data_IF_365234919523
#
_entry.id   IF_365234919523
#
_cell.length_a   1.000
_cell.length_b   1.000
_cell.length_c   1.000
_cell.angle_alpha   90.00
_cell.angle_beta   90.00
_cell.angle_gamma   90.00
#
_symmetry.space_group_name_H-M   'P 1'
#
loop_
_entity.id
_entity.type
_entity.pdbx_description
1 polymer ?
#
# COMPACT_ATOMS: atom_id res chain seq x y z
N UNK A 1 55.46 61.46 23.89
CA UNK A 1 54.71 61.25 25.02
C UNK A 1 53.76 60.32 24.64
N UNK A 2 53.06 59.21 25.18
CA UNK A 2 52.36 58.13 24.99
C UNK A 2 51.85 57.54 23.44
N UNK A 3 52.01 56.07 23.52
CA UNK A 3 51.48 55.11 24.06
C UNK A 3 50.76 54.90 22.51
N UNK A 4 50.07 53.93 22.46
CA UNK A 4 49.93 52.26 22.53
C UNK A 4 49.97 51.76 21.19
N UNK A 5 50.96 50.42 21.05
CA UNK A 5 50.39 49.55 19.91
C UNK A 5 49.40 48.36 19.80
N UNK A 6 49.26 47.99 18.64
CA UNK A 6 49.10 46.50 18.65
C UNK A 6 49.67 45.68 17.74
N UNK A 7 50.14 44.65 17.73
CA UNK A 7 51.18 43.74 17.40
C UNK A 7 50.92 42.84 16.00
N UNK A 8 52.05 43.13 15.10
CA UNK A 8 52.24 41.86 14.55
C UNK A 8 51.61 40.48 14.24
N UNK A 9 51.68 40.18 12.95
CA UNK A 9 52.04 39.05 12.81
C UNK A 9 51.48 37.91 12.11
N UNK A 10 51.47 37.23 11.04
CA UNK A 10 51.35 35.89 10.41
C UNK A 10 50.59 34.73 10.77
N UNK A 11 50.01 34.19 9.57
CA UNK A 11 49.75 33.33 8.87
C UNK A 11 49.45 31.82 9.75
N UNK A 12 48.07 31.59 9.93
CA UNK A 12 47.52 30.21 10.53
C UNK A 12 46.78 29.15 9.42
N UNK A 13 47.73 28.25 9.22
CA UNK A 13 47.23 26.84 8.97
C UNK A 13 46.49 26.51 8.64
N UNK A 14 45.56 25.80 7.83
CA UNK A 14 45.22 25.22 6.96
C UNK A 14 44.70 23.90 8.14
N UNK A 15 43.64 23.38 8.57
CA UNK A 15 43.19 21.99 9.19
C UNK A 15 42.89 21.28 7.88
N UNK A 16 43.37 19.54 7.93
CA UNK A 16 43.76 19.14 6.64
C UNK A 16 41.96 18.07 6.89
N UNK A 17 42.10 17.62 5.53
CA UNK A 17 40.94 16.77 5.20
C UNK A 17 40.99 15.20 5.89
N UNK A 18 39.90 14.92 7.13
CA UNK A 18 39.74 13.57 7.55
C UNK A 18 39.43 12.70 6.95
N UNK A 19 40.37 11.58 6.07
CA UNK A 19 39.35 10.79 5.42
C UNK A 19 38.09 10.22 5.90
N UNK A 20 36.29 10.22 5.82
CA UNK A 20 35.59 9.17 6.42
C UNK A 20 36.50 7.67 5.86
N UNK A 21 36.39 7.40 6.93
CA UNK A 21 36.19 5.70 7.34
C UNK A 21 35.04 5.43 7.23
N UNK A 22 34.77 4.22 6.03
CA UNK A 22 33.51 3.83 6.26
C UNK A 22 32.97 2.75 7.22
N UNK A 23 32.71 3.08 8.28
CA UNK A 23 32.07 1.65 8.75
C UNK A 23 31.38 0.73 8.57
N UNK A 24 32.05 -1.16 8.93
CA UNK A 24 31.34 -1.88 8.42
C UNK A 24 30.02 -2.45 8.54
N UNK A 25 29.40 -1.48 9.37
CA UNK A 25 28.25 -1.77 9.96
C UNK A 25 27.22 -0.97 9.40
N UNK A 26 27.51 -0.04 8.69
CA UNK A 26 26.47 1.01 7.89
C UNK A 26 26.05 0.26 6.65
N UNK A 27 27.20 -0.50 6.46
CA UNK A 27 26.91 -1.09 4.60
C UNK A 27 26.61 -2.38 4.92
N UNK A 28 25.63 -2.85 6.30
CA UNK A 28 24.92 -3.94 6.62
C UNK A 28 23.21 -3.72 6.60
N UNK A 29 23.01 -2.17 6.80
CA UNK A 29 21.72 -1.14 6.57
C UNK A 29 20.74 -0.91 5.50
N UNK A 30 21.37 -1.42 4.03
CA UNK A 30 20.68 -0.81 2.91
C UNK A 30 20.06 -2.66 2.55
N UNK A 31 19.32 -3.34 3.59
CA UNK A 31 18.23 -4.17 3.01
C UNK A 31 18.13 -3.59 1.50
N UNK A 32 18.85 -4.48 0.35
CA UNK A 32 17.85 -4.22 -0.89
C UNK A 32 16.78 -4.06 -1.26
N UNK A 33 15.63 -3.14 -1.04
CA UNK A 33 14.02 -3.26 -1.08
C UNK A 33 14.05 -4.89 -1.78
N UNK A 34 13.40 -6.05 -1.00
CA UNK A 34 13.07 -7.43 -0.81
C UNK A 34 12.26 -7.38 -2.72
N UNK A 35 13.20 -8.05 -3.18
CA UNK A 35 12.34 -8.27 -4.26
C UNK A 35 11.07 -9.27 -3.77
N UNK A 36 9.77 -8.19 -4.68
CA UNK A 36 8.44 -8.83 -4.28
C UNK A 36 8.52 -10.09 -5.09
N UNK A 37 7.80 -11.34 -3.52
CA UNK A 37 7.66 -12.62 -4.44
C UNK A 37 6.87 -12.91 -6.03
N UNK A 38 6.56 -13.74 -6.36
CA UNK A 38 5.66 -13.75 -7.86
C UNK A 38 4.39 -14.15 -7.06
N UNK A 39 4.32 -14.33 -5.86
CA UNK A 39 2.86 -14.57 -5.36
C UNK A 39 2.65 -13.63 -4.16
N UNK A 40 1.63 -12.97 -3.51
CA UNK A 40 1.12 -12.14 -2.70
C UNK A 40 -0.14 -12.44 -2.38
N UNK A 41 -0.28 -12.17 -0.94
CA UNK A 41 -1.93 -13.21 -0.72
C UNK A 41 -2.33 -11.90 -0.14
N UNK A 42 -3.78 -11.54 -1.46
CA UNK A 42 -4.58 -10.33 -0.65
C UNK A 42 -5.49 -11.18 0.37
N UNK A 43 -6.00 -10.56 1.50
CA UNK A 43 -6.12 -10.58 2.34
C UNK A 43 -7.83 -10.19 3.05
N UNK A 44 -8.72 -9.98 1.76
CA UNK A 44 -10.16 -9.46 1.94
C UNK A 44 -10.69 -10.26 2.68
N UNK A 45 -10.73 -11.57 2.46
CA UNK A 45 -11.39 -12.80 3.03
C UNK A 45 -11.11 -12.40 4.75
N UNK A 46 -10.34 -12.18 4.93
CA UNK A 46 -9.81 -12.54 6.57
C UNK A 46 -10.82 -10.87 7.40
N UNK A 47 -11.44 -9.85 6.57
CA UNK A 47 -12.07 -8.68 6.81
C UNK A 47 -13.58 -9.27 6.53
N UNK A 48 -14.34 -10.39 6.35
CA UNK A 48 -15.27 -10.92 6.30
C UNK A 48 -15.92 -10.59 4.57
N UNK A 49 -15.09 -10.18 3.60
CA UNK A 49 -15.80 -9.83 2.21
C UNK A 49 -16.52 -11.17 2.08
N UNK A 50 -18.15 -10.55 1.53
CA UNK A 50 -19.11 -11.50 1.01
C UNK A 50 -19.37 -12.65 2.14
N UNK A 51 -18.49 -13.25 2.84
CA UNK A 51 -18.74 -14.28 3.84
C UNK A 51 -18.10 -14.19 5.23
N UNK A 52 -18.45 -14.48 6.32
CA UNK A 52 -17.94 -14.53 7.24
C UNK A 52 -17.34 -16.07 7.45
N UNK A 53 -15.99 -16.15 7.53
CA UNK A 53 -15.33 -17.25 7.79
C UNK A 53 -15.06 -17.36 9.05
N UNK A 54 -14.95 -18.33 10.18
CA UNK A 54 -14.40 -18.51 11.37
C UNK A 54 -13.32 -18.08 11.16
N UNK A 55 -12.93 -18.11 12.41
CA UNK A 55 -11.35 -17.63 13.11
C UNK A 55 -10.37 -18.66 12.94
N UNK A 56 -10.83 -20.09 13.42
CA UNK A 56 -10.01 -21.30 12.94
C UNK A 56 -9.65 -21.03 11.09
N UNK A 57 -11.12 -21.16 10.38
CA UNK A 57 -10.60 -20.86 8.75
C UNK A 57 -9.37 -20.20 8.53
N UNK A 58 -10.27 -18.91 8.77
CA UNK A 58 -9.19 -17.96 8.71
C UNK A 58 -7.28 -18.23 8.76
N UNK A 59 -7.19 -18.39 10.38
CA UNK A 59 -5.99 -18.70 11.02
C UNK A 59 -5.36 -19.95 9.93
N UNK A 60 -6.33 -21.03 9.58
CA UNK A 60 -5.63 -22.14 8.77
C UNK A 60 -5.15 -22.12 7.70
N UNK A 61 -5.96 -21.06 6.62
CA UNK A 61 -5.05 -19.99 5.70
C UNK A 61 -4.50 -19.71 6.26
N UNK A 62 -3.98 -18.70 6.86
CA UNK A 62 -2.92 -17.90 6.94
C UNK A 62 -1.59 -18.83 7.23
N UNK A 63 -1.82 -20.27 8.10
CA UNK A 63 -0.44 -21.22 8.10
C UNK A 63 -0.46 -21.57 7.09
N UNK A 64 -1.10 -22.47 6.02
CA UNK A 64 -0.85 -22.95 4.60
C UNK A 64 0.01 -21.43 4.08
N UNK A 65 -0.19 -20.06 4.04
CA UNK A 65 0.64 -19.60 3.21
C UNK A 65 1.93 -19.45 4.06
N UNK A 66 2.03 -19.16 5.36
CA UNK A 66 3.26 -19.17 5.65
C UNK A 66 3.94 -20.64 5.31
N UNK A 67 3.48 -21.45 5.85
CA UNK A 67 4.22 -23.02 5.00
C UNK A 67 4.78 -22.56 3.56
N UNK A 68 4.40 -22.20 2.93
CA UNK A 68 4.35 -22.31 1.23
C UNK A 68 5.40 -21.78 1.38
N UNK A 69 5.75 -20.47 1.70
CA UNK A 69 7.23 -19.55 1.13
C UNK A 69 7.90 -19.57 2.34
N UNK A 70 9.28 -19.07 2.12
CA UNK A 70 10.62 -18.48 3.03
C UNK A 70 9.98 -17.47 3.47
N UNK A 71 9.31 -16.81 2.89
CA UNK A 71 8.91 -15.34 3.46
C UNK A 71 7.41 -15.15 2.82
N UNK A 72 6.67 -15.29 3.84
CA UNK A 72 5.02 -15.13 3.29
C UNK A 72 4.79 -13.44 3.00
N UNK A 73 4.72 -12.91 1.69
CA UNK A 73 3.41 -11.85 1.86
C UNK A 73 2.27 -11.47 1.53
N UNK A 74 1.83 -10.86 2.52
CA UNK A 74 0.16 -10.42 3.11
C UNK A 74 0.02 -9.48 2.49
N UNK A 75 -1.06 -9.26 1.40
CA UNK A 75 -1.29 -7.28 1.09
C UNK A 75 -3.00 -7.16 1.44
N UNK A 76 -2.96 -6.55 2.11
CA UNK A 76 -4.37 -6.22 3.37
C UNK A 76 -4.27 -4.40 3.20
N UNK A 77 -5.53 -3.82 3.68
CA UNK A 77 -5.69 -2.55 3.74
C UNK A 77 -6.83 -1.67 4.81
N UNK A 78 -6.32 -0.66 5.24
CA UNK A 78 -7.67 -0.37 6.11
C UNK A 78 -8.92 -0.41 5.35
N UNK A 79 -9.15 -0.35 4.53
CA UNK A 79 -10.40 -0.62 3.65
C UNK A 79 -11.75 -2.26 4.03
N UNK A 80 -10.04 -3.30 4.27
CA UNK A 80 -10.59 -4.49 4.19
C UNK A 80 -11.35 -4.52 5.62
N UNK A 81 -12.58 -5.29 5.56
CA UNK A 81 -13.72 -5.17 6.75
C UNK A 81 -13.36 -3.94 7.76
N UNK A 82 -13.49 -2.53 7.30
CA UNK A 82 -13.16 -1.30 8.26
C UNK A 82 -11.64 -1.78 9.17
N UNK A 83 -10.65 -2.27 8.34
CA UNK A 83 -9.47 -2.82 9.12
C UNK A 83 -9.20 -4.10 9.99
N UNK A 84 -10.49 -5.44 9.58
CA UNK A 84 -10.37 -6.07 10.52
C UNK A 84 -9.74 -7.52 9.66
N UNK A 85 -9.49 -7.18 8.75
CA UNK A 85 -8.38 -7.87 7.70
C UNK A 85 -6.96 -8.04 8.50
N UNK A 86 -6.67 -6.44 8.97
CA UNK A 86 -5.32 -6.42 9.69
C UNK A 86 -5.57 -7.17 11.06
N UNK A 87 -6.47 -6.63 12.18
CA UNK A 87 -6.42 -6.94 13.22
C UNK A 87 -6.13 -8.66 13.12
N UNK A 88 -7.04 -9.27 12.19
CA UNK A 88 -7.11 -10.95 12.11
C UNK A 88 -6.15 -11.19 11.34
N UNK A 89 -5.15 -10.69 10.43
CA UNK A 89 -3.81 -11.22 10.26
C UNK A 89 -2.99 -11.15 11.12
N UNK A 90 -2.64 -10.12 11.94
CA UNK A 90 -2.00 -10.09 13.21
C UNK A 90 -1.75 -11.07 14.29
N UNK A 91 -3.45 -10.98 14.37
CA UNK A 91 -3.94 -12.23 15.47
C UNK A 91 -3.33 -13.28 14.68
N UNK A 92 -3.76 -13.98 14.15
CA UNK A 92 -3.50 -15.08 13.62
C UNK A 92 -1.73 -15.40 13.16
N UNK A 93 -1.49 -14.49 12.63
CA UNK A 93 0.50 -14.88 13.07
C UNK A 93 1.02 -14.89 13.95
N UNK A 94 0.38 -14.20 15.47
CA UNK A 94 0.81 -14.51 16.50
C UNK A 94 0.53 -15.37 17.17
N UNK A 95 -0.83 -16.04 16.67
CA UNK A 95 -1.11 -17.50 17.62
C UNK A 95 0.09 -18.64 16.60
N UNK A 96 0.27 -18.52 15.34
CA UNK A 96 1.04 -19.41 14.96
C UNK A 96 2.46 -19.43 15.27
N UNK A 97 2.50 -18.46 16.36
CA UNK A 97 4.17 -18.26 16.60
C UNK A 97 4.94 -17.85 15.40
N UNK A 98 4.42 -16.94 14.59
CA UNK A 98 5.48 -16.31 13.47
C UNK A 98 6.67 -14.92 13.96
N UNK A 99 7.36 -15.01 13.20
CA UNK A 99 8.44 -14.42 13.88
C UNK A 99 7.78 -12.30 12.89
N UNK A 100 7.89 -11.28 13.45
CA UNK A 100 7.47 -10.08 12.49
C UNK A 100 8.91 -10.03 11.45
N UNK A 101 9.83 -10.58 11.83
CA UNK A 101 10.84 -10.47 10.78
C UNK A 101 10.83 -11.56 9.53
N UNK A 102 9.95 -12.63 9.96
CA UNK A 102 9.54 -13.82 8.82
C UNK A 102 8.56 -13.25 7.85
N UNK A 103 7.60 -12.14 8.01
CA UNK A 103 6.50 -12.10 7.31
C UNK A 103 6.45 -10.50 6.59
N UNK A 104 6.23 -10.15 5.29
CA UNK A 104 6.10 -8.79 4.64
C UNK A 104 4.62 -8.52 5.22
N UNK A 105 4.24 -7.20 5.54
CA UNK A 105 2.86 -6.98 5.26
C UNK A 105 2.76 -5.47 4.16
N UNK A 106 2.12 -5.74 3.21
CA UNK A 106 1.40 -4.85 2.57
C UNK A 106 0.10 -4.19 3.72
N UNK A 107 -0.14 -3.05 3.68
CA UNK A 107 -1.05 -2.08 3.80
C UNK A 107 -1.73 -0.54 2.83
N UNK A 108 -2.42 -0.91 2.42
CA UNK A 108 -3.31 0.07 1.76
C UNK A 108 -3.78 1.05 2.25
N UNK A 109 -2.83 2.17 2.37
CA UNK A 109 -3.57 3.35 3.42
C UNK A 109 -4.79 4.41 2.50
N UNK A 110 -5.05 4.92 3.52
CA UNK A 110 -6.19 6.22 3.17
C UNK A 110 -7.50 5.89 3.58
N UNK A 111 -7.75 4.65 4.28
CA UNK A 111 -9.09 4.54 4.79
C UNK A 111 -8.68 4.08 6.30
N UNK A 112 -9.42 5.04 7.07
CA UNK A 112 -9.15 5.05 8.73
C UNK A 112 -10.53 4.33 9.09
N UNK A 113 -10.28 3.14 9.77
CA UNK A 113 -11.27 2.24 10.76
C UNK A 113 -11.90 3.37 11.72
N UNK A 114 -13.35 3.49 11.80
CA UNK A 114 -14.40 4.45 12.99
C UNK A 114 -15.97 4.02 12.90
N UNK A 115 -16.07 4.25 14.38
CA UNK A 115 -17.44 3.41 14.89
C UNK A 115 -18.54 3.47 13.58
N UNK A 116 -19.07 2.38 13.63
CA UNK A 116 -20.47 2.31 13.15
C UNK A 116 -21.54 2.67 13.53
N UNK A 117 -22.11 3.51 12.88
CA UNK A 117 -23.27 4.54 13.16
C UNK A 117 -24.41 3.69 12.85
N UNK A 118 -24.68 3.23 11.65
CA UNK A 118 -25.56 3.08 10.94
C UNK A 118 -25.82 1.28 11.07
N UNK A 119 -26.95 0.89 9.90
CA UNK A 119 -27.03 -1.02 10.30
C UNK A 119 -26.15 -1.49 9.73
N UNK A 120 -25.17 -0.79 8.57
CA UNK A 120 -23.82 -1.84 7.54
C UNK A 120 -23.10 -0.39 7.37
N UNK A 121 -22.19 -0.63 7.24
CA UNK A 121 -20.91 0.09 6.43
C UNK A 121 -21.13 1.11 5.55
N UNK A 122 -20.79 2.01 5.31
CA UNK A 122 -20.88 3.56 4.52
C UNK A 122 -20.34 3.16 3.17
N UNK A 123 -19.00 2.59 3.53
CA UNK A 123 -18.34 2.36 2.25
C UNK A 123 -18.38 0.47 1.59
N UNK A 124 -18.52 0.35 0.19
CA UNK A 124 -19.00 -0.83 -0.02
C UNK A 124 -20.23 -1.49 0.02
N UNK A 125 -21.55 -1.06 0.45
CA UNK A 125 -22.92 -1.29 0.90
C UNK A 125 -23.08 -2.76 0.22
N UNK A 126 -23.60 -3.79 1.16
CA UNK A 126 -23.59 -5.35 1.21
C UNK A 126 -22.76 -6.08 0.79
N UNK A 127 -21.25 -5.70 0.69
CA UNK A 127 -20.09 -6.14 0.32
C UNK A 127 -19.17 -6.58 1.31
N UNK A 128 -19.63 -6.53 2.78
CA UNK A 128 -18.91 -6.87 3.78
C UNK A 128 -19.87 -7.62 4.83
N UNK A 129 -19.92 -8.75 5.32
CA UNK A 129 -20.72 -9.30 6.59
C UNK A 129 -20.23 -9.15 8.24
N UNK A 130 -20.77 -9.07 8.62
CA UNK A 130 -21.00 -8.77 10.31
C UNK A 130 -20.19 -8.14 11.00
N UNK A 131 -19.69 -6.23 10.48
CA UNK A 131 -18.51 -5.90 11.10
C UNK A 131 -19.07 -4.94 11.93
N UNK A 132 -17.91 -4.64 12.75
CA UNK A 132 -18.53 -3.78 14.08
C UNK A 132 -18.08 -2.36 13.83
N UNK A 133 -17.65 -1.63 12.72
CA UNK A 133 -16.80 -0.86 12.28
C UNK A 133 -16.85 -0.43 10.96
N UNK A 134 -16.92 0.71 10.87
CA UNK A 134 -16.71 1.30 9.60
C UNK A 134 -15.55 1.94 9.16
N UNK A 135 -15.04 2.66 7.69
CA UNK A 135 -14.20 3.24 7.50
C UNK A 135 -14.30 4.15 6.15
N UNK A 136 -13.70 5.56 6.54
CA UNK A 136 -13.42 6.49 5.84
C UNK A 136 -12.82 7.30 5.13
N UNK A 137 -12.83 7.34 4.00
CA UNK A 137 -11.61 7.58 3.31
C UNK A 137 -11.12 9.22 3.14
N UNK A 138 -9.72 8.40 3.56
CA UNK A 138 -8.64 9.87 4.21
C UNK A 138 -7.57 10.17 3.17
N UNK A 139 -7.71 10.08 2.04
CA UNK A 139 -6.61 10.56 0.98
C UNK A 139 -6.00 12.25 1.79
N UNK A 140 -5.11 12.14 2.04
CA UNK A 140 -4.53 13.59 2.30
C UNK A 140 -2.72 13.48 2.81
N UNK A 141 -2.25 14.02 2.69
CA UNK A 141 -0.74 13.91 3.73
C UNK A 141 -1.05 13.62 5.27
N UNK A 142 -1.87 14.38 5.70
CA UNK A 142 -2.36 13.61 7.29
C UNK A 142 -2.87 12.07 7.30
N UNK A 143 -3.60 12.11 6.40
CA UNK A 143 -5.04 11.41 6.38
C UNK A 143 -4.03 10.05 6.51
N UNK A 144 -3.54 9.81 5.72
CA UNK A 144 -2.39 8.06 4.92
C UNK A 144 -1.63 8.64 6.53
N UNK A 145 -1.01 9.22 7.24
CA UNK A 145 -0.31 9.32 8.42
C UNK A 145 -0.65 8.73 9.42
N UNK A 146 -1.72 8.92 9.48
CA UNK A 146 -3.33 8.48 10.69
C UNK A 146 -3.73 7.23 10.19
N UNK A 147 -3.84 6.59 9.08
CA UNK A 147 -3.85 5.52 8.53
C UNK A 147 -2.89 4.68 8.66
N UNK A 148 -1.80 4.93 8.60
CA UNK A 148 -0.54 4.17 8.61
C UNK A 148 -0.72 3.50 10.41
N UNK A 149 -0.70 4.81 11.30
CA UNK A 149 -0.42 4.21 12.50
C UNK A 149 -1.51 3.79 13.25
N UNK A 150 -3.27 3.47 12.69
CA UNK A 150 -3.86 3.17 13.17
C UNK A 150 -3.97 1.50 12.30
N UNK A 151 -3.52 1.28 11.15
CA UNK A 151 -3.06 -0.13 10.68
C UNK A 151 -1.71 -0.72 11.65
N UNK A 152 -0.67 -0.36 11.93
CA UNK A 152 0.12 -0.87 12.60
C UNK A 152 -0.36 -1.16 14.00
N UNK A 153 -1.76 -0.37 14.44
CA UNK A 153 -2.11 -0.46 15.86
C UNK A 153 -3.03 -1.61 15.90
N UNK A 154 -3.76 -2.31 14.58
CA UNK A 154 -4.25 -3.28 14.21
C UNK A 154 -3.57 -4.46 14.09
N UNK A 155 -2.37 -4.53 13.58
CA UNK A 155 -1.89 -5.35 13.51
C UNK A 155 -1.05 -6.19 14.74
N UNK A 156 -1.22 -5.30 15.49
CA UNK A 156 -0.36 -5.71 17.47
C UNK A 156 1.41 -5.43 17.25
N UNK A 157 1.93 -6.60 16.81
CA UNK A 157 3.66 -6.15 17.00
C UNK A 157 3.76 -6.18 15.67
N UNK A 158 3.07 -6.66 14.83
CA UNK A 158 3.80 -6.27 13.26
C UNK A 158 3.28 -5.30 12.59
N UNK A 159 4.67 -4.98 11.95
CA UNK A 159 4.50 -3.72 10.90
C UNK A 159 3.98 -3.58 9.58
N UNK A 160 3.52 -3.03 8.43
CA UNK A 160 2.98 -2.86 7.71
C UNK A 160 4.32 -2.45 6.92
N UNK A 161 5.32 -2.57 5.90
CA UNK A 161 6.69 -2.31 5.13
C UNK A 161 6.25 -2.10 3.80
N UNK A 162 5.53 -2.41 3.57
CA UNK A 162 5.00 -2.26 1.96
C UNK A 162 3.50 -1.29 2.08
N UNK A 163 4.00 -0.40 1.47
CA UNK A 163 2.02 0.47 1.66
C UNK A 163 2.15 1.59 0.52
N UNK A 164 0.97 2.04 0.70
CA UNK A 164 0.11 2.45 -0.91
C UNK A 164 -0.85 3.11 -0.68
N UNK A 165 -1.18 4.51 -1.36
CA UNK A 165 -2.75 4.99 -0.94
C UNK A 165 -3.62 4.07 -1.55
N UNK A 166 -4.71 3.66 -1.37
CA UNK A 166 -5.51 2.99 -1.67
C UNK A 166 -6.97 3.67 -2.13
N UNK A 167 -7.87 2.88 -3.46
CA UNK A 167 -8.48 3.84 -4.53
C UNK A 167 -8.45 5.13 -4.93
N UNK A 168 -6.85 6.07 -4.92
CA UNK A 168 -6.61 6.84 -5.39
C UNK A 168 -7.76 7.40 -6.70
N UNK A 169 -8.12 6.54 -7.52
CA UNK A 169 -8.92 5.91 -9.09
C UNK A 169 -10.04 6.85 -8.40
N UNK A 170 -10.96 5.91 -7.28
CA UNK A 170 -12.19 6.04 -7.08
C UNK A 170 -12.64 7.84 -6.12
N UNK A 171 -11.46 7.97 -5.33
CA UNK A 171 -11.06 8.98 -5.35
C UNK A 171 -11.78 10.59 -5.87
N UNK A 172 -10.52 10.13 -6.71
CA UNK A 172 -10.56 11.12 -8.21
C UNK A 172 -11.83 11.29 -8.95
N UNK A 173 -12.44 10.06 -9.37
CA UNK A 173 -13.40 10.21 -9.56
C UNK A 173 -14.81 10.87 -9.20
N UNK A 174 -14.76 11.00 -8.19
CA UNK A 174 -15.67 11.25 -6.93
C UNK A 174 -15.67 12.87 -6.95
N UNK A 175 -14.70 13.82 -8.14
CA UNK A 175 -14.58 15.31 -7.96
C UNK A 175 -16.26 15.99 -8.47
N UNK A 176 -16.76 16.72 -8.02
CA UNK A 176 -17.61 17.69 -8.49
C UNK A 176 -17.27 18.27 -9.64
N UNK A 177 -16.22 18.70 -9.86
CA UNK A 177 -16.48 20.04 -11.23
C UNK A 177 -14.47 19.88 -10.68
N UNK A 178 -13.45 20.08 -11.66
CA UNK A 178 -12.39 21.18 -12.24
C UNK A 178 -11.63 21.58 -11.27
N UNK A 179 -12.21 22.25 -10.26
CA UNK A 179 -11.35 22.87 -9.10
C UNK A 179 -11.54 22.18 -8.23
N UNK A 180 -12.24 20.93 -7.59
CA UNK A 180 -12.74 19.59 -6.81
C UNK A 180 -11.16 18.68 -7.28
N UNK A 181 -11.63 18.76 -8.65
CA UNK A 181 -10.49 17.42 -9.17
C UNK A 181 -9.12 17.99 -8.63
N UNK A 182 -8.66 19.26 -9.39
CA UNK A 182 -7.94 19.70 -8.81
C UNK A 182 -7.09 19.61 -7.86
N UNK A 183 -7.67 19.91 -6.63
CA UNK A 183 -7.42 19.64 -5.18
C UNK A 183 -7.43 18.40 -4.87
N UNK A 184 -8.08 17.31 -5.28
CA UNK A 184 -7.87 15.96 -5.28
C UNK A 184 -6.77 15.50 -5.62
N UNK A 185 -6.35 15.64 -6.93
CA UNK A 185 -4.80 15.45 -7.28
C UNK A 185 -4.16 16.20 -6.30
N UNK A 186 -3.97 17.18 -5.52
CA UNK A 186 -2.56 17.93 -4.88
C UNK A 186 -3.14 17.21 -3.58
N UNK A 187 -4.03 16.75 -3.04
CA UNK A 187 -4.38 15.72 -1.64
C UNK A 187 -3.28 14.16 -2.02
N UNK A 188 -4.12 13.55 -3.28
CA UNK A 188 -3.07 12.36 -3.65
C UNK A 188 -1.64 12.62 -3.66
N UNK A 189 -1.02 13.80 -4.10
CA UNK A 189 0.21 13.96 -4.32
C UNK A 189 0.50 14.35 -3.18
N UNK A 190 -0.06 15.06 -1.58
CA UNK A 190 0.31 15.42 -0.55
C UNK A 190 0.19 13.78 0.41
N UNK A 191 -0.53 12.93 0.12
CA UNK A 191 -0.54 10.95 0.32
C UNK A 191 0.81 10.92 0.25
N UNK A 192 1.35 11.00 -1.24
CA UNK A 192 2.68 10.30 -1.51
C UNK A 192 3.85 10.81 -0.88
N UNK A 193 4.06 12.45 -0.76
CA UNK A 193 4.63 13.18 -0.25
C UNK A 193 4.77 11.88 1.47
N UNK A 194 3.90 12.31 1.91
CA UNK A 194 4.16 11.47 3.62
C UNK A 194 4.59 9.58 3.35
N UNK A 195 4.35 9.21 2.42
CA UNK A 195 4.47 7.67 1.65
C UNK A 195 6.00 8.04 1.43
N UNK A 196 6.66 9.12 0.86
CA UNK A 196 7.88 9.14 0.43
C UNK A 196 8.77 9.02 1.85
N UNK A 197 8.02 10.30 2.61
CA UNK A 197 9.32 10.37 4.05
C UNK A 197 9.19 9.36 4.88
N UNK A 198 7.89 8.46 4.48
CA UNK A 198 8.08 7.19 5.66
C UNK A 198 9.12 6.34 5.12
N UNK A 199 9.06 6.21 3.96
CA UNK A 199 10.52 5.36 3.05
C UNK A 199 11.85 5.91 3.55
N UNK A 200 12.21 7.31 3.54
CA UNK A 200 12.96 7.94 3.70
C UNK A 200 13.45 7.81 5.22
N UNK A 201 12.51 7.91 6.13
CA UNK A 201 13.05 7.18 7.79
C UNK A 201 12.64 5.66 7.68
N UNK A 202 12.89 5.53 6.93
CA UNK A 202 13.14 3.84 6.95
C UNK A 202 11.98 2.78 8.08
N UNK A 203 10.87 3.74 8.14
CA UNK A 203 9.42 3.01 8.17
C UNK A 203 9.00 1.81 7.55
N UNK A 204 9.03 2.23 6.56
CA UNK A 204 8.50 1.15 5.37
C UNK A 204 10.05 1.24 4.70
N UNK A 205 9.89 -0.16 3.78
CA UNK A 205 10.91 -0.33 2.89
C UNK A 205 10.18 -0.11 0.94
N UNK A 206 9.47 0.00 1.06
CA UNK A 206 8.57 0.03 -0.20
C UNK A 206 6.85 0.77 -0.06
N UNK A 207 6.95 1.93 -1.48
CA UNK A 207 5.76 2.87 -1.79
C UNK A 207 5.21 1.90 -2.91
N UNK A 208 4.27 1.79 -2.98
CA UNK A 208 3.13 1.65 -4.04
C UNK A 208 1.98 2.35 -4.68
N UNK A 209 1.53 2.25 -6.02
CA UNK A 209 -0.42 2.59 -5.53
C UNK A 209 -0.94 1.03 -6.30
N UNK A 210 -2.54 0.86 -6.16
CA UNK A 210 -3.09 0.37 -6.76
C UNK A 210 -4.12 0.66 -7.15
N UNK A 211 -4.89 0.89 -8.37
CA UNK A 211 -5.86 1.32 -8.89
C UNK A 211 -6.69 0.56 -9.82
N UNK A 212 -8.02 0.33 -10.35
CA UNK A 212 -8.98 -0.17 -11.24
C UNK A 212 -8.58 0.94 -12.20
N UNK A 213 -8.56 1.75 -12.37
CA UNK A 213 -8.36 3.21 -13.16
C UNK A 213 -6.75 3.38 -13.35
N UNK A 214 -6.32 2.86 -14.30
CA UNK A 214 -4.51 2.39 -14.49
C UNK A 214 -4.21 4.45 -15.01
N UNK A 215 -5.08 4.85 -15.64
CA UNK A 215 -4.80 6.09 -16.11
C UNK A 215 -4.17 6.88 -15.09
N UNK A 216 -5.01 6.59 -13.71
CA UNK A 216 -4.51 7.85 -12.59
C UNK A 216 -3.33 6.55 -12.04
N UNK A 217 -2.66 5.51 -12.04
CA UNK A 217 -1.22 5.25 -12.12
C UNK A 217 -0.21 5.81 -12.88
N UNK A 218 -0.52 6.48 -14.34
CA UNK A 218 0.13 6.80 -15.20
C UNK A 218 -0.15 8.20 -14.85
N UNK A 219 -0.63 9.06 -14.25
CA UNK A 219 -0.66 10.33 -13.69
C UNK A 219 0.29 10.42 -12.54
N UNK A 220 0.43 9.45 -11.31
CA UNK A 220 1.31 9.39 -9.91
C UNK A 220 1.90 9.18 -10.30
N UNK A 221 2.95 8.11 -11.51
CA UNK A 221 4.14 8.14 -11.55
C UNK A 221 4.53 8.92 -12.46
N UNK A 222 4.37 9.89 -13.48
CA UNK A 222 4.71 11.26 -13.96
C UNK A 222 5.25 12.04 -12.52
N UNK A 223 4.76 12.15 -11.08
CA UNK A 223 4.94 13.08 -10.25
C UNK A 223 5.69 12.05 -8.97
N UNK A 224 5.44 10.68 -9.03
CA UNK A 224 6.16 10.05 -7.91
C UNK A 224 6.85 8.80 -8.30
N UNK A 225 8.44 8.61 -7.81
CA UNK A 225 8.75 7.12 -8.24
C UNK A 225 8.34 5.99 -7.04
N UNK A 226 7.52 5.08 -8.08
CA UNK A 226 6.88 4.46 -7.57
C UNK A 226 7.95 3.36 -7.05
N UNK A 227 7.95 2.08 -6.31
CA UNK A 227 8.48 0.82 -6.21
C UNK A 227 7.79 -0.24 -7.08
N UNK A 228 6.32 -0.62 -6.54
CA UNK A 228 5.44 -1.30 -7.23
C UNK A 228 4.41 -0.07 -8.14
N UNK A 229 3.89 -0.68 -8.89
CA UNK A 229 2.24 -0.48 -9.35
C UNK A 229 1.55 -1.88 -9.67
N UNK A 230 0.24 -1.62 -8.85
CA UNK A 230 -0.78 -2.73 -8.69
C UNK A 230 -2.07 -2.67 -10.13
N UNK A 231 -1.87 -3.82 -10.73
CA UNK A 231 -3.23 -3.03 -12.04
C UNK A 231 -4.12 -4.34 -11.80
N UNK A 232 -5.31 -3.61 -11.19
CA UNK A 232 -6.60 -4.46 -10.69
C UNK A 232 -7.25 -4.55 -12.10
N UNK A 233 -8.11 -5.99 -12.51
CA UNK A 233 -8.85 -6.30 -13.76
C UNK A 233 -8.50 -5.46 -15.44
N UNK A 234 -7.05 -5.03 -15.66
CA UNK A 234 -6.66 -4.23 -16.75
C UNK A 234 -5.83 -5.01 -17.64
N UNK A 235 -5.19 -6.29 -16.88
CA UNK A 235 -4.16 -6.89 -17.20
C UNK A 235 -4.33 -8.57 -17.41
N UNK A 236 -5.55 -9.07 -17.98
CA UNK A 236 -6.42 -10.35 -17.57
C UNK A 236 -5.88 -10.88 -18.73
N UNK A 237 -6.18 -12.31 -18.97
CA UNK A 237 -7.12 -13.39 -20.27
C UNK A 237 -7.62 -11.97 -21.18
N UNK A 238 -8.55 -11.72 -20.74
CA UNK A 238 -9.93 -11.15 -21.50
C UNK A 238 -9.22 -9.61 -21.75
N UNK A 239 -8.65 -8.74 -20.42
CA UNK A 239 -9.08 -7.40 -21.61
C UNK A 239 -7.21 -7.39 -20.70
N UNK A 240 -6.56 -6.35 -21.75
CA UNK A 240 -5.20 -5.81 -22.03
C UNK A 240 -5.04 -4.97 -22.58
N UNK A 241 -5.83 -3.56 -22.98
CA UNK A 241 -5.58 -2.73 -23.89
C UNK A 241 -4.49 -1.82 -24.41
N UNK A 242 -4.18 -1.41 -25.68
CA UNK A 242 -3.22 -0.33 -25.79
C UNK A 242 -2.78 0.17 -24.58
N UNK A 243 -3.40 1.13 -24.03
CA UNK A 243 -2.97 1.65 -23.28
C UNK A 243 -1.94 0.89 -22.06
N UNK A 244 -2.73 0.16 -21.57
CA UNK A 244 -2.22 -0.77 -20.37
C UNK A 244 -1.02 -1.28 -20.85
N UNK A 245 -0.65 -1.69 -21.68
CA UNK A 245 0.46 -2.44 -22.73
C UNK A 245 1.80 -1.10 -22.80
N UNK A 246 1.19 -0.12 -22.87
CA UNK A 246 2.37 1.09 -22.85
C UNK A 246 2.71 1.57 -21.81
N UNK A 247 1.90 1.37 -20.82
CA UNK A 247 1.96 1.56 -19.39
C UNK A 247 3.12 1.35 -18.55
N UNK A 248 2.35 -0.62 -19.08
CA UNK A 248 3.69 -1.57 -18.58
C UNK A 248 5.11 -1.28 -18.79
N UNK A 249 5.14 -1.07 -20.18
CA UNK A 249 6.37 -0.66 -20.74
C UNK A 249 7.36 0.98 -19.91
N UNK A 250 6.50 1.74 -20.17
CA UNK A 250 6.87 2.97 -18.95
C UNK A 250 7.14 2.53 -17.77
N UNK A 251 6.37 1.79 -16.98
CA UNK A 251 7.28 1.23 -15.65
C UNK A 251 7.95 0.38 -15.68
N UNK A 252 8.18 -0.75 -16.51
CA UNK A 252 9.62 -1.06 -16.61
C UNK A 252 10.81 -0.43 -16.98
N UNK A 253 10.24 0.86 -17.75
CA UNK A 253 11.61 1.67 -17.76
C UNK A 253 12.09 2.93 -16.40
N UNK A 254 11.24 2.93 -15.75
CA UNK A 254 10.85 3.42 -14.68
C UNK A 254 11.66 2.59 -13.44
N UNK A 255 11.78 1.44 -13.71
CA UNK A 255 12.43 0.59 -12.75
C UNK A 255 10.74 -0.08 -11.94
N UNK A 256 9.69 0.33 -12.05
CA UNK A 256 8.70 0.16 -11.23
C UNK A 256 8.49 -1.68 -11.46
N UNK A 257 8.10 -2.16 -10.08
CA UNK A 257 7.33 -3.74 -10.71
C UNK A 257 6.12 -3.71 -10.66
N UNK A 258 5.41 -4.62 -11.65
CA UNK A 258 3.87 -4.96 -11.82
C UNK A 258 3.60 -5.71 -10.87
N UNK A 259 2.47 -5.70 -9.88
CA UNK A 259 1.72 -6.45 -9.11
C UNK A 259 0.53 -6.92 -9.77
N UNK A 260 -0.25 -7.79 -10.62
CA UNK A 260 -1.27 -7.69 -11.50
C UNK A 260 -1.57 -8.39 -10.45
N UNK A 261 -3.25 -7.57 -10.24
CA UNK A 261 -4.43 -8.22 -9.37
C UNK A 261 -5.60 -8.44 -10.12
N UNK A 262 -6.56 -9.27 -9.16
CA UNK A 262 -7.79 -9.90 -9.86
C UNK A 262 -7.59 -10.69 -11.72
N UNK A 263 -6.80 -11.14 -11.78
CA UNK A 263 -5.87 -11.58 -12.47
C UNK A 263 -7.00 -13.14 -13.64
N UNK A 264 -8.40 -12.78 -12.92
CA UNK A 264 -9.47 -13.80 -13.06
C UNK A 264 -10.69 -13.23 -13.15
N UNK A 265 -10.89 -11.79 -12.97
CA UNK A 265 -11.62 -11.05 -13.17
C UNK A 265 -12.90 -11.44 -12.13
N UNK A 266 -12.59 -11.21 -11.08
CA UNK A 266 -13.31 -11.35 -9.94
C UNK A 266 -13.66 -13.13 -9.77
N UNK A 267 -13.23 -14.02 -10.01
CA UNK A 267 -13.91 -15.25 -10.67
C UNK A 267 -14.56 -15.60 -11.51
N UNK A 268 -14.59 -14.62 -12.52
CA UNK A 268 -15.47 -14.90 -14.00
C UNK A 268 -14.79 -15.87 -14.40
N UNK A 269 -13.26 -15.86 -14.97
CA UNK A 269 -12.29 -16.82 -15.73
C UNK A 269 -12.27 -17.83 -15.56
N UNK A 270 -12.97 -18.36 -13.87
CA UNK A 270 -12.78 -19.72 -13.51
C UNK A 270 -14.41 -20.25 -13.08
N UNK A 271 -15.13 -19.29 -13.46
CA UNK A 271 -16.73 -20.07 -13.37
C UNK A 271 -17.48 -19.40 -12.11
N UNK A 272 -17.20 -18.25 -11.76
CA UNK A 272 -17.45 -17.75 -11.03
C UNK A 272 -18.67 -16.73 -11.43
N UNK A 273 -19.52 -15.75 -10.69
CA UNK A 273 -20.64 -15.01 -11.14
C UNK A 273 -20.33 -13.81 -11.39
N UNK A 274 -19.00 -13.63 -10.69
CA UNK A 274 -18.51 -12.02 -10.83
C UNK A 274 -17.63 -11.79 -11.83
N UNK A 275 -18.27 -10.52 -12.91
CA UNK A 275 -16.73 -9.79 -13.60
C UNK A 275 -16.41 -8.69 -13.23
N UNK A 276 -15.33 -8.33 -12.94
CA UNK A 276 -14.63 -7.15 -12.73
C UNK A 276 -15.58 -6.74 -11.23
N UNK A 277 -15.83 -7.25 -10.21
CA UNK A 277 -16.61 -7.54 -9.13
C UNK A 277 -18.06 -7.04 -9.11
N UNK A 278 -18.70 -6.92 -10.53
CA UNK A 278 -20.05 -6.98 -10.59
C UNK A 278 -21.01 -8.23 -10.56
N UNK A 279 -21.68 -8.41 -10.25
CA UNK A 279 -22.80 -9.60 -10.72
C UNK A 279 -22.98 -9.86 -12.09
N UNK A 280 -22.87 -10.78 -12.73
CA UNK A 280 -23.01 -11.20 -14.29
C UNK A 280 -24.35 -11.58 -14.33
N UNK A 281 -25.59 -10.90 -14.94
CA UNK A 281 -26.83 -11.65 -15.32
C UNK A 281 -27.01 -11.59 -16.65
N UNK A 282 -27.78 -12.27 -17.10
CA UNK A 282 -28.07 -12.31 -18.74
C UNK A 282 -28.97 -11.09 -19.12
N UNK A 283 -29.23 -10.29 -17.91
CA UNK A 283 -29.69 -9.03 -18.37
C UNK A 283 -28.88 -7.77 -18.33
N UNK A 284 -27.78 -7.80 -17.53
CA UNK A 284 -26.99 -6.78 -17.75
C UNK A 284 -25.39 -7.24 -18.51
N UNK A 285 -25.05 -8.49 -18.86
CA UNK A 285 -24.52 -9.12 -19.54
C UNK A 285 -24.96 -10.02 -20.65
N UNK A 286 -25.45 -9.66 -21.70
CA UNK A 286 -26.21 -10.53 -22.60
C UNK A 286 -25.30 -10.99 -23.64
N UNK A 287 -23.81 -11.55 -23.94
CA UNK A 287 -22.99 -11.91 -24.42
C UNK A 287 -22.37 -12.71 -23.50
#
# INVERSE_FOLDING_TARGET
MGEVAPPDCLAKCLPGAVPAVSDPETSKKQKMAAKLPKIIFGTSSLGNLFSEPSHEEKKAVVEKIVAAMPTAVFDSAGKYGAGLALEELGKCLEELGVAPDDVLISNKLAWKRVPLTTPEPTFEPGAWVNLKNDAVQAISYEGVLECFAQGNQLLGKYDAKIISVHDPDEYLANASDDADLAARKQDVLGAYRALSELKAQGKVQSIGVGAKDITVIDFITDHVRLDWAMFACSITPYTHTAFARGLLKKLAKQGTDVINSAVFNAGFLIGGDFFDYRKVTRESDPE
#
